data_IF_808338803473
#
_entry.id   IF_808338803473
#
_cell.length_a   1.000
_cell.length_b   1.000
_cell.length_c   1.000
_cell.angle_alpha   90.00
_cell.angle_beta   90.00
_cell.angle_gamma   90.00
#
_symmetry.space_group_name_H-M   'P 1'
#
loop_
_entity.id
_entity.type
_entity.pdbx_description
1 polymer ?
#
# COMPACT_ATOMS: atom_id res chain seq x y z
N UNK A 1 17.78 -4.10 56.68
CA UNK A 1 18.52 -4.65 54.67
C UNK A 1 17.37 -3.79 53.77
N UNK A 2 16.90 -2.61 52.89
CA UNK A 2 16.01 -2.69 52.14
C UNK A 2 16.45 -3.08 50.49
N UNK A 3 15.38 -4.24 50.33
CA UNK A 3 15.53 -5.27 48.86
C UNK A 3 15.43 -3.84 47.86
N UNK A 4 15.88 -3.55 47.17
CA UNK A 4 15.31 -2.73 46.13
C UNK A 4 14.48 -3.26 45.03
N UNK A 5 13.45 -3.31 44.74
CA UNK A 5 12.66 -3.49 43.92
C UNK A 5 12.94 -3.36 42.34
N UNK A 6 13.37 -4.15 41.83
CA UNK A 6 13.70 -3.95 40.55
C UNK A 6 12.33 -4.02 39.53
N UNK A 7 11.73 -2.83 39.52
CA UNK A 7 10.64 -2.90 38.60
C UNK A 7 11.80 -2.47 37.25
N UNK A 8 11.20 -3.55 36.42
CA UNK A 8 11.40 -3.36 35.07
C UNK A 8 10.65 -2.75 34.36
N UNK A 9 10.69 -1.69 34.12
CA UNK A 9 10.19 -0.52 33.10
C UNK A 9 10.52 -0.98 32.08
N UNK A 10 9.21 -1.64 31.43
CA UNK A 10 8.65 -2.25 29.81
C UNK A 10 8.68 -1.02 28.97
N UNK A 11 9.24 -0.90 27.97
CA UNK A 11 9.22 0.34 27.12
C UNK A 11 8.33 0.71 26.03
N UNK A 12 6.96 1.35 26.11
CA UNK A 12 5.81 0.75 25.63
C UNK A 12 5.89 0.94 24.03
N UNK A 13 6.82 1.08 23.24
CA UNK A 13 7.19 0.42 21.94
C UNK A 13 7.04 -1.17 21.62
N UNK A 14 7.95 -1.88 22.82
CA UNK A 14 7.80 -2.79 23.02
C UNK A 14 6.64 -3.58 22.81
N UNK A 15 5.68 -3.17 23.91
CA UNK A 15 4.61 -3.60 24.25
C UNK A 15 4.02 -3.53 22.82
N UNK A 16 3.51 -2.51 22.48
CA UNK A 16 2.66 -1.99 20.90
C UNK A 16 2.94 -2.82 20.05
N UNK A 17 4.42 -2.84 19.74
CA UNK A 17 4.79 -4.21 18.49
C UNK A 17 4.46 -5.69 19.00
N UNK A 18 4.82 -6.29 20.33
CA UNK A 18 4.52 -7.12 20.89
C UNK A 18 2.49 -7.68 20.78
N UNK A 19 1.65 -6.52 20.63
CA UNK A 19 0.19 -6.30 20.35
C UNK A 19 0.33 -6.64 19.22
N UNK A 20 0.98 -6.56 18.63
CA UNK A 20 0.25 -5.95 16.97
C UNK A 20 0.97 -7.78 16.26
N UNK A 21 2.08 -7.94 16.44
CA UNK A 21 2.46 -8.99 16.52
C UNK A 21 1.43 -10.10 16.49
N UNK A 22 0.76 -10.32 18.06
CA UNK A 22 -0.16 -11.14 18.64
C UNK A 22 -1.22 -10.97 17.29
N UNK A 23 -1.79 -9.60 17.44
CA UNK A 23 -3.10 -9.76 16.93
C UNK A 23 -3.04 -10.60 15.23
N UNK A 24 -2.07 -9.80 14.41
CA UNK A 24 -1.80 -10.04 13.14
C UNK A 24 -1.48 -11.81 13.06
N UNK A 25 -0.98 -12.75 14.16
CA UNK A 25 -1.18 -14.12 13.69
C UNK A 25 -2.38 -14.57 13.96
N UNK A 26 -3.59 -13.73 15.04
CA UNK A 26 -5.00 -14.33 14.90
C UNK A 26 -5.85 -13.64 14.10
N UNK A 27 -5.46 -12.75 13.10
CA UNK A 27 -6.17 -11.95 12.29
C UNK A 27 -6.49 -13.19 11.07
N UNK A 28 -5.23 -13.89 10.66
CA UNK A 28 -5.78 -14.69 9.34
C UNK A 28 -6.56 -15.48 8.81
N UNK A 29 -7.24 -16.06 9.87
CA UNK A 29 -8.40 -16.75 9.86
C UNK A 29 -9.59 -16.03 9.14
N UNK A 30 -10.01 -14.83 9.48
CA UNK A 30 -10.82 -14.07 10.20
C UNK A 30 -11.00 -12.92 8.31
N UNK A 31 -9.58 -12.97 7.79
CA UNK A 31 -9.13 -12.27 6.30
C UNK A 31 -9.61 -13.32 5.41
N UNK A 32 -9.29 -14.51 5.78
CA UNK A 32 -10.04 -15.51 4.89
C UNK A 32 -11.34 -15.46 4.59
N UNK A 33 -12.14 -15.46 5.72
CA UNK A 33 -13.09 -15.76 5.68
C UNK A 33 -14.10 -14.33 4.99
N UNK A 34 -13.52 -13.30 5.38
CA UNK A 34 -14.06 -11.95 4.88
C UNK A 34 -13.94 -11.69 3.18
N UNK A 35 -12.88 -12.21 2.70
CA UNK A 35 -12.59 -12.30 1.02
C UNK A 35 -13.57 -12.80 0.60
N UNK A 36 -13.30 -14.50 1.10
CA UNK A 36 -14.90 -15.11 0.51
C UNK A 36 -16.31 -14.35 0.02
N UNK A 37 -16.26 -13.85 1.87
CA UNK A 37 -17.94 -13.06 1.59
C UNK A 37 -18.04 -11.76 0.96
N UNK A 38 -16.75 -11.02 0.69
CA UNK A 38 -16.87 -10.09 0.27
C UNK A 38 -17.16 -10.48 -1.73
N UNK A 39 -16.33 -11.36 -2.13
CA UNK A 39 -16.83 -12.36 -3.64
C UNK A 39 -18.29 -12.77 -3.72
N UNK A 40 -19.07 -13.11 -3.17
CA UNK A 40 -20.17 -13.42 -2.39
C UNK A 40 -21.17 -12.29 -2.42
N UNK A 41 -20.73 -11.40 -1.83
CA UNK A 41 -22.06 -9.76 -2.48
C UNK A 41 -21.59 -9.20 -3.31
N UNK A 42 -20.62 -8.86 -3.82
CA UNK A 42 -20.16 -8.83 -5.13
C UNK A 42 -20.65 -8.93 -6.11
N UNK A 43 -20.88 -10.62 -6.22
CA UNK A 43 -21.43 -11.16 -6.99
C UNK A 43 -23.02 -11.14 -7.07
N UNK A 44 -23.72 -10.95 -5.73
CA UNK A 44 -25.02 -10.95 -5.86
C UNK A 44 -25.36 -9.15 -6.01
N UNK A 45 -24.68 -8.20 -5.51
CA UNK A 45 -25.29 -7.07 -5.86
C UNK A 45 -25.01 -7.05 -7.54
N UNK A 46 -23.66 -7.32 -8.22
CA UNK A 46 -23.65 -6.98 -9.90
C UNK A 46 -24.76 -7.99 -10.59
N UNK A 47 -25.07 -9.05 -10.25
CA UNK A 47 -26.30 -9.74 -10.72
C UNK A 47 -27.36 -9.04 -10.74
N UNK A 48 -27.35 -8.50 -9.40
CA UNK A 48 -28.74 -7.27 -9.56
C UNK A 48 -28.57 -6.43 -10.43
N UNK A 49 -27.70 -5.84 -10.68
CA UNK A 49 -27.62 -4.74 -11.10
C UNK A 49 -27.31 -4.63 -13.03
N UNK A 50 -26.88 -5.66 -12.85
CA UNK A 50 -27.02 -6.48 -14.92
C UNK A 50 -28.56 -6.74 -14.58
N UNK A 51 -29.15 -7.51 -14.22
CA UNK A 51 -30.60 -7.68 -14.44
C UNK A 51 -31.39 -6.36 -14.79
N UNK A 52 -31.41 -5.51 -13.72
CA UNK A 52 -32.18 -4.26 -14.03
C UNK A 52 -31.72 -3.76 -15.20
N UNK A 53 -30.16 -3.56 -15.91
CA UNK A 53 -30.11 -3.26 -17.41
C UNK A 53 -30.06 -3.50 -17.99
N UNK A 54 -30.16 -4.96 -18.24
CA UNK A 54 -30.55 -6.35 -19.30
C UNK A 54 -29.26 -5.76 -20.08
N UNK A 55 -27.90 -5.97 -19.00
CA UNK A 55 -26.70 -6.42 -19.28
C UNK A 55 -26.25 -7.45 -20.09
N UNK A 56 -25.55 -7.20 -21.06
CA UNK A 56 -24.63 -8.82 -21.54
C UNK A 56 -23.75 -8.93 -20.20
N UNK A 57 -23.13 -10.34 -21.10
CA UNK A 57 -22.15 -10.74 -19.83
C UNK A 57 -20.88 -10.18 -19.74
N UNK A 58 -20.19 -9.41 -20.86
CA UNK A 58 -19.59 -8.05 -20.63
C UNK A 58 -20.03 -7.15 -19.50
N UNK A 59 -21.14 -6.55 -19.62
CA UNK A 59 -21.42 -5.49 -18.37
C UNK A 59 -21.20 -6.36 -17.23
N UNK A 60 -21.89 -7.55 -16.98
CA UNK A 60 -21.86 -8.30 -15.74
C UNK A 60 -20.50 -8.35 -15.39
N UNK A 61 -19.41 -9.11 -15.92
CA UNK A 61 -18.22 -9.18 -15.69
C UNK A 61 -17.33 -7.95 -15.04
N UNK A 62 -17.88 -6.81 -15.93
CA UNK A 62 -16.76 -5.33 -15.59
C UNK A 62 -17.74 -4.77 -14.21
N UNK A 63 -18.83 -4.95 -14.11
CA UNK A 63 -19.54 -4.51 -12.61
C UNK A 63 -19.08 -5.35 -11.62
N UNK A 64 -19.17 -6.67 -11.41
CA UNK A 64 -18.38 -7.89 -10.83
C UNK A 64 -17.44 -7.18 -10.65
N UNK A 65 -15.93 -7.77 -11.21
CA UNK A 65 -14.81 -6.79 -10.97
C UNK A 65 -14.57 -5.68 -10.32
N UNK A 66 -15.44 -4.81 -10.92
CA UNK A 66 -15.29 -3.32 -9.82
C UNK A 66 -15.94 -3.01 -8.49
N UNK A 67 -17.19 -4.08 -8.60
CA UNK A 67 -17.77 -4.22 -7.03
C UNK A 67 -16.72 -5.06 -5.88
N UNK A 68 -16.17 -6.11 -6.65
CA UNK A 68 -15.14 -6.83 -5.78
C UNK A 68 -14.00 -6.25 -5.46
N UNK A 69 -13.00 -5.78 -6.45
CA UNK A 69 -12.21 -4.37 -6.05
C UNK A 69 -12.64 -3.40 -5.17
N UNK A 70 -13.64 -2.80 -4.99
CA UNK A 70 -14.57 -1.49 -4.08
C UNK A 70 -13.85 -2.56 -2.70
N UNK A 71 -15.02 -3.58 -2.89
CA UNK A 71 -15.66 -4.16 -1.32
C UNK A 71 -14.21 -4.83 -0.83
N UNK A 72 -13.41 -5.32 -1.69
CA UNK A 72 -12.38 -6.06 -0.88
C UNK A 72 -11.19 -4.62 -0.32
N UNK A 73 -11.12 -3.72 -0.92
CA UNK A 73 -10.18 -2.28 -0.63
C UNK A 73 -10.76 -1.97 0.79
N UNK A 74 -12.17 -1.90 0.83
CA UNK A 74 -12.95 -1.02 1.85
C UNK A 74 -12.53 -2.25 3.20
N UNK A 75 -12.84 -3.33 3.21
CA UNK A 75 -12.33 -4.10 3.72
C UNK A 75 -11.08 -4.17 4.68
N UNK A 76 -10.30 -4.29 3.22
CA UNK A 76 -8.54 -3.93 4.00
C UNK A 76 -8.58 -2.80 4.71
N UNK A 77 -9.33 -1.56 4.28
CA UNK A 77 -8.99 -0.23 5.05
C UNK A 77 -9.74 -0.53 6.60
N UNK A 78 -10.62 -1.52 6.92
CA UNK A 78 -11.14 -2.09 8.19
C UNK A 78 -10.39 -2.72 8.85
N UNK A 79 -8.95 -3.34 8.32
CA UNK A 79 -8.52 -4.21 9.04
C UNK A 79 -7.20 -3.36 9.76
N UNK A 80 -6.66 -2.63 8.30
CA UNK A 80 -5.56 -1.67 8.74
C UNK A 80 -5.81 -0.66 9.73
N UNK A 81 -7.07 0.17 9.56
CA UNK A 81 -7.71 1.31 10.84
C UNK A 81 -8.04 0.85 11.47
N UNK A 82 -8.13 -0.52 12.25
CA UNK A 82 -8.92 -1.30 13.09
C UNK A 82 -7.61 -1.29 14.22
N UNK A 83 -6.85 -2.22 13.65
CA UNK A 83 -5.24 -2.52 13.63
C UNK A 83 -4.52 -1.14 14.52
N UNK A 84 -4.42 -0.06 13.46
CA UNK A 84 -4.04 1.44 13.73
C UNK A 84 -4.66 2.04 15.27
N UNK A 85 -6.06 1.70 15.73
CA UNK A 85 -6.87 2.16 16.90
C UNK A 85 -6.09 1.49 17.51
N UNK A 86 -6.17 0.40 17.25
CA UNK A 86 -5.72 -0.86 18.58
C UNK A 86 -4.17 -0.79 19.48
N UNK A 87 -3.36 0.06 18.39
CA UNK A 87 -2.05 0.49 18.94
C UNK A 87 -1.90 1.79 19.12
N UNK A 88 -3.22 2.68 19.24
CA UNK A 88 -2.91 3.54 19.17
C UNK A 88 -2.62 4.87 18.39
N UNK A 89 -2.35 4.55 17.24
CA UNK A 89 -1.33 4.98 15.84
C UNK A 89 -2.08 5.67 14.85
N UNK A 90 -3.57 5.68 14.67
CA UNK A 90 -4.51 6.35 13.78
C UNK A 90 -4.43 7.10 12.84
N UNK A 91 -4.06 8.66 13.56
CA UNK A 91 -3.55 9.73 12.55
C UNK A 91 -2.45 9.05 11.83
N UNK A 92 -1.39 8.59 12.17
CA UNK A 92 0.08 8.32 12.02
C UNK A 92 -0.32 7.59 10.68
N UNK A 93 -0.52 6.79 11.09
CA UNK A 93 -1.44 5.36 9.12
C UNK A 93 -2.01 6.06 8.87
N UNK A 94 -3.03 7.03 9.03
CA UNK A 94 -3.83 7.60 7.84
C UNK A 94 -2.68 8.53 7.26
N UNK A 95 -1.87 9.53 7.91
CA UNK A 95 -0.89 10.23 7.61
C UNK A 95 0.19 9.28 6.11
N UNK A 96 1.05 8.74 6.64
CA UNK A 96 1.37 6.94 5.76
C UNK A 96 0.82 7.07 4.68
N UNK A 97 -0.31 6.33 4.74
CA UNK A 97 -1.14 5.48 4.09
C UNK A 97 -1.84 6.78 2.98
N UNK A 98 -2.06 7.68 3.00
CA UNK A 98 -2.32 9.07 2.35
C UNK A 98 -0.96 9.21 1.51
N UNK A 99 0.39 9.20 2.08
CA UNK A 99 1.59 9.65 1.20
C UNK A 99 1.86 8.35 0.38
N UNK A 100 1.64 7.55 1.14
CA UNK A 100 1.83 6.00 0.13
C UNK A 100 0.87 5.66 -0.82
N UNK A 101 -0.39 6.12 -0.85
CA UNK A 101 -1.75 5.98 -1.98
C UNK A 101 -1.55 7.31 -2.86
N UNK A 102 -1.38 8.37 -2.35
CA UNK A 102 -1.30 9.20 -3.56
C UNK A 102 0.22 8.92 -4.77
N UNK A 103 1.34 8.29 -4.24
CA UNK A 103 2.38 8.07 -5.73
C UNK A 103 1.75 6.21 -6.17
N UNK A 104 1.13 5.93 -4.82
CA UNK A 104 1.14 4.61 -5.96
C UNK A 104 0.05 4.60 -6.48
N UNK A 105 -1.23 5.63 -6.84
CA UNK A 105 -2.24 5.18 -7.54
C UNK A 105 -1.67 5.88 -9.25
N UNK A 106 -0.44 6.83 -9.48
CA UNK A 106 0.30 6.84 -10.16
C UNK A 106 1.21 6.22 -11.00
N UNK A 107 1.91 5.50 -9.60
CA UNK A 107 3.14 4.74 -10.20
C UNK A 107 2.82 3.14 -10.48
N UNK A 108 1.75 2.99 -9.93
CA UNK A 108 1.09 1.71 -9.85
C UNK A 108 2.40 0.61 -9.24
N UNK A 109 2.20 -0.41 -9.49
CA UNK A 109 3.62 -1.34 -8.83
C UNK A 109 2.87 -2.90 -8.28
N UNK A 110 3.17 -3.67 -7.40
CA UNK A 110 3.43 -5.19 -7.21
C UNK A 110 1.98 -5.33 -5.97
N UNK A 111 0.97 -5.96 -6.65
CA UNK A 111 0.32 -6.69 -5.96
C UNK A 111 -0.03 -8.19 -5.36
N UNK A 112 -0.16 -8.28 -4.47
CA UNK A 112 0.47 -10.43 -3.62
C UNK A 112 -0.84 -10.63 -4.44
N UNK A 113 -0.50 -12.22 -4.77
CA UNK A 113 -1.62 -13.21 -5.33
C UNK A 113 -2.73 -12.79 -4.89
N UNK A 114 -2.75 -13.38 -3.32
CA UNK A 114 -3.83 -13.35 -3.04
C UNK A 114 -4.22 -12.38 -1.89
N UNK A 115 -5.46 -11.73 -2.04
CA UNK A 115 -6.02 -10.70 -1.04
C UNK A 115 -5.73 -10.72 0.31
N UNK A 116 -5.71 -11.93 0.96
CA UNK A 116 -5.51 -12.05 2.49
C UNK A 116 -3.69 -11.90 2.75
N UNK A 117 -3.24 -12.13 2.09
CA UNK A 117 -1.89 -11.78 1.90
C UNK A 117 -1.50 -10.24 1.50
N UNK A 118 -2.32 -9.76 1.05
CA UNK A 118 -2.25 -8.18 0.90
C UNK A 118 -2.79 -7.66 2.18
N UNK A 119 -3.33 -7.87 2.81
CA UNK A 119 -4.41 -7.40 4.06
C UNK A 119 -3.34 -7.50 4.53
N UNK A 120 -2.73 -9.08 5.35
CA UNK A 120 -1.57 -9.15 6.09
C UNK A 120 -0.26 -8.27 6.21
N UNK A 121 0.07 -7.95 5.40
CA UNK A 121 1.44 -7.22 5.03
C UNK A 121 1.12 -6.01 5.15
N UNK A 122 -0.12 -5.44 4.23
CA UNK A 122 -0.62 -3.89 4.37
C UNK A 122 -0.61 -3.53 5.96
N UNK A 123 -1.44 -4.36 6.74
CA UNK A 123 -1.66 -4.38 8.44
C UNK A 123 0.15 -3.82 8.77
N UNK A 124 1.02 -5.08 8.15
CA UNK A 124 2.53 -5.25 8.73
C UNK A 124 2.80 -3.73 8.77
N UNK A 125 2.73 -3.33 7.39
CA UNK A 125 3.62 -2.12 6.99
C UNK A 125 3.26 -1.09 7.29
N UNK A 126 1.79 -0.56 7.11
CA UNK A 126 1.54 0.71 7.41
C UNK A 126 1.21 1.19 8.57
N UNK A 127 0.79 0.09 9.39
CA UNK A 127 0.70 0.26 11.33
C UNK A 127 2.31 0.23 11.60
N UNK A 128 2.99 -1.05 11.37
CA UNK A 128 4.25 -0.93 12.10
C UNK A 128 5.06 -0.01 11.68
N UNK A 129 5.12 0.65 10.33
CA UNK A 129 5.97 1.74 10.44
C UNK A 129 5.35 3.09 10.92
N UNK A 130 4.31 2.99 11.25
CA UNK A 130 3.62 4.06 11.74
C UNK A 130 4.29 4.20 13.21
N UNK A 131 3.84 3.04 14.04
CA UNK A 131 4.91 2.81 15.58
C UNK A 131 6.44 3.41 15.39
N UNK A 132 7.09 2.83 14.22
CA UNK A 132 8.41 3.47 14.17
C UNK A 132 8.44 4.73 14.07
N UNK A 133 7.69 5.40 13.43
CA UNK A 133 7.71 6.57 12.63
C UNK A 133 8.36 7.60 13.88
N UNK A 134 7.59 7.76 14.94
CA UNK A 134 8.17 8.58 15.90
C UNK A 134 9.95 8.70 16.43
N UNK A 135 10.72 7.56 16.00
CA UNK A 135 11.80 6.95 16.12
C UNK A 135 13.07 7.53 15.26
N UNK A 136 11.87 7.83 14.18
CA UNK A 136 12.68 8.56 12.95
C UNK A 136 12.44 9.69 13.09
N UNK A 137 14.01 10.38 13.10
CA UNK A 137 14.09 11.88 13.14
C UNK A 137 14.79 12.45 11.68
N UNK A 138 14.50 13.10 10.79
CA UNK A 138 14.78 13.08 8.99
C UNK A 138 15.11 14.53 9.30
N UNK A 139 16.83 15.24 9.16
CA UNK A 139 16.86 16.51 8.65
C UNK A 139 16.01 17.00 7.22
N UNK A 140 16.18 18.03 7.10
CA UNK A 140 15.87 18.67 5.38
C UNK A 140 17.01 18.14 4.90
N UNK A 141 18.43 17.91 5.12
CA UNK A 141 19.05 17.29 4.20
C UNK A 141 19.11 15.98 3.98
N UNK A 142 18.70 15.34 4.89
CA UNK A 142 18.36 13.80 4.93
C UNK A 142 17.01 13.81 4.23
N UNK A 143 16.07 14.46 3.56
CA UNK A 143 15.21 14.55 2.83
C UNK A 143 15.21 14.92 1.39
N UNK A 144 16.01 15.77 1.33
CA UNK A 144 16.70 15.74 -0.12
C UNK A 144 17.57 14.80 -0.65
N UNK A 145 18.24 14.25 0.37
CA UNK A 145 19.24 13.04 -0.11
C UNK A 145 18.02 11.90 -0.61
N UNK A 146 17.50 11.60 -0.14
CA UNK A 146 16.45 10.69 0.20
C UNK A 146 15.52 10.89 -1.27
N UNK A 147 15.23 12.14 -1.31
CA UNK A 147 14.65 12.41 -2.69
C UNK A 147 14.86 12.32 -4.33
N UNK A 148 16.69 12.11 -4.42
CA UNK A 148 16.76 12.17 -5.51
C UNK A 148 16.75 10.56 -5.70
N UNK A 149 17.07 9.60 -4.57
CA UNK A 149 17.14 8.37 -4.12
C UNK A 149 15.41 8.23 -5.11
N UNK A 150 14.37 8.43 -4.49
CA UNK A 150 13.00 8.09 -4.74
C UNK A 150 12.81 8.72 -5.88
N UNK A 151 13.03 9.70 -6.67
CA UNK A 151 12.96 10.64 -8.05
C UNK A 151 13.77 9.62 -9.00
N UNK A 152 14.75 9.28 -8.61
CA UNK A 152 16.26 7.78 -9.56
C UNK A 152 14.99 6.74 -10.00
N UNK A 153 14.31 6.03 -8.74
CA UNK A 153 13.73 5.09 -8.99
C UNK A 153 12.39 5.42 -9.79
N UNK A 154 11.56 6.05 -9.23
CA UNK A 154 10.30 6.39 -10.04
C UNK A 154 10.38 6.47 -11.61
N UNK A 155 11.60 7.42 -11.58
CA UNK A 155 12.25 7.55 -13.41
C UNK A 155 12.38 6.57 -13.82
N UNK A 156 12.96 5.26 -13.29
CA UNK A 156 13.78 3.77 -13.47
C UNK A 156 12.59 3.01 -13.94
N UNK A 157 11.74 3.18 -12.47
CA UNK A 157 11.08 1.84 -12.45
C UNK A 157 9.39 1.80 -12.70
N UNK A 158 9.27 3.02 -12.65
CA UNK A 158 7.40 3.50 -12.72
C UNK A 158 7.18 3.83 -14.51
N UNK A 159 6.02 3.69 -14.52
CA UNK A 159 4.55 2.73 -13.64
C UNK A 159 4.76 0.95 -13.75
N UNK A 160 5.06 0.47 -12.96
CA UNK A 160 5.38 -1.35 -12.45
C UNK A 160 4.36 -1.60 -12.54
N UNK A 161 4.03 -2.63 -13.57
CA UNK A 161 2.69 -3.59 -14.01
C UNK A 161 2.88 -4.97 -13.16
N UNK A 162 1.73 -5.69 -13.59
CA UNK A 162 1.57 -6.71 -12.92
C UNK A 162 0.99 -7.99 -14.26
N UNK A 163 1.32 -9.19 -14.17
CA UNK A 163 0.76 -10.33 -14.83
C UNK A 163 -0.90 -9.98 -15.19
N UNK A 164 -1.60 -9.35 -14.06
CA UNK A 164 -3.05 -9.23 -14.46
C UNK A 164 -3.66 -8.03 -14.88
N UNK A 165 -2.65 -6.93 -15.27
CA UNK A 165 -3.00 -5.85 -15.50
C UNK A 165 -1.52 -4.98 -15.73
N UNK A 166 -1.12 -5.57 -16.97
CA UNK A 166 -0.26 -5.33 -18.16
C UNK A 166 -0.81 -3.46 -18.63
N UNK A 167 0.48 -2.96 -18.46
CA UNK A 167 -0.09 -1.55 -18.67
C UNK A 167 0.76 -1.12 -20.18
N UNK A 168 -0.24 -1.35 -21.27
CA UNK A 168 0.12 -1.41 -22.52
C UNK A 168 0.30 0.23 -23.18
N UNK A 169 1.02 0.40 -23.89
CA UNK A 169 0.84 2.11 -24.69
C UNK A 169 2.04 3.41 -24.25
N UNK A 170 3.18 3.38 -24.70
CA UNK A 170 4.08 3.90 -24.38
C UNK A 170 3.52 5.71 -23.58
N UNK A 171 2.99 6.24 -24.41
CA UNK A 171 2.14 7.59 -24.30
C UNK A 171 1.66 7.40 -22.81
N UNK A 172 0.81 6.57 -22.45
CA UNK A 172 0.38 6.32 -21.12
C UNK A 172 1.15 6.17 -20.05
N UNK A 173 2.31 5.34 -20.83
CA UNK A 173 3.02 4.79 -19.69
C UNK A 173 4.00 6.39 -19.00
N UNK A 174 4.47 6.80 -20.39
CA UNK A 174 5.42 8.35 -19.79
C UNK A 174 4.04 9.22 -19.28
N UNK A 175 2.96 9.38 -19.56
CA UNK A 175 1.97 10.29 -18.48
C UNK A 175 1.85 9.73 -17.05
N UNK A 176 2.11 8.61 -16.85
CA UNK A 176 1.84 8.15 -15.31
C UNK A 176 3.39 8.29 -14.10
N UNK A 177 4.40 8.12 -15.18
CA UNK A 177 5.75 8.22 -14.63
C UNK A 177 5.50 9.78 -14.44
N UNK A 178 5.55 10.68 -15.71
CA UNK A 178 5.71 12.14 -14.76
C UNK A 178 4.84 12.37 -13.77
N UNK A 179 3.25 12.13 -14.03
CA UNK A 179 2.35 11.82 -12.73
C UNK A 179 2.70 11.53 -11.03
N UNK A 180 3.68 10.56 -11.19
CA UNK A 180 4.83 9.96 -10.37
C UNK A 180 5.53 10.75 -9.31
N UNK A 181 6.31 11.02 -10.32
CA UNK A 181 7.46 12.18 -9.85
C UNK A 181 6.41 13.15 -9.77
N UNK A 182 6.08 14.32 -10.32
CA UNK A 182 4.85 15.18 -9.98
C UNK A 182 4.66 15.41 -8.33
N UNK A 183 4.03 13.99 -8.04
CA UNK A 183 3.37 13.83 -7.10
C UNK A 183 4.28 13.36 -6.06
N UNK A 184 5.35 12.59 -6.19
CA UNK A 184 6.63 13.03 -4.85
C UNK A 184 7.22 14.16 -4.95
N UNK A 185 7.30 14.74 -5.73
CA UNK A 185 7.95 16.25 -5.83
C UNK A 185 7.16 17.17 -4.13
N UNK A 186 5.73 16.83 -4.65
CA UNK A 186 4.77 17.87 -4.27
C UNK A 186 4.70 17.57 -2.69
N UNK A 187 5.24 15.75 -2.18
CA UNK A 187 5.05 15.49 -1.05
C UNK A 187 5.94 15.71 -0.15
N UNK A 188 7.21 15.62 -0.80
CA UNK A 188 8.33 15.37 -0.48
C UNK A 188 8.77 17.75 -0.32
N UNK A 189 7.87 18.19 -1.06
CA UNK A 189 7.76 19.90 -0.92
C UNK A 189 6.92 19.84 0.80
N UNK A 190 5.96 19.66 0.14
CA UNK A 190 5.39 19.27 2.11
C UNK A 190 6.00 19.06 3.29
N UNK A 191 6.43 18.02 3.00
CA UNK A 191 7.71 17.05 4.18
C UNK A 191 9.02 18.18 4.49
N UNK A 192 9.28 19.00 3.49
CA UNK A 192 9.88 20.50 4.23
C UNK A 192 9.67 21.35 4.47
N UNK A 193 8.64 22.08 4.02
CA UNK A 193 8.25 22.60 5.09
C UNK A 193 7.11 22.79 6.39
N UNK A 194 6.81 22.11 6.64
CA UNK A 194 5.80 21.21 7.78
C UNK A 194 7.22 20.89 8.82
N UNK A 195 6.99 21.93 10.16
CA UNK A 195 7.69 21.69 11.59
C UNK A 195 7.94 20.96 11.92
N UNK A 196 6.89 19.78 12.15
CA UNK A 196 6.57 18.34 13.23
C UNK A 196 7.52 17.62 12.72
N UNK A 197 8.44 16.57 12.98
CA UNK A 197 9.33 15.65 12.80
C UNK A 197 9.08 14.56 12.28
N UNK A 198 7.95 14.24 12.78
CA UNK A 198 6.91 12.85 12.64
C UNK A 198 6.32 12.97 11.69
N UNK A 199 5.53 13.81 11.53
CA UNK A 199 4.39 14.39 10.21
C UNK A 199 5.53 13.95 9.05
N UNK A 200 6.95 14.82 8.85
CA UNK A 200 8.07 14.37 7.88
C UNK A 200 8.23 13.06 7.72
N UNK A 201 8.53 12.58 8.67
CA UNK A 201 9.27 10.95 8.46
C UNK A 201 8.02 9.96 8.13
N UNK A 202 6.88 10.39 8.27
CA UNK A 202 5.43 9.72 8.12
C UNK A 202 5.31 9.94 6.59
N UNK A 203 5.64 10.99 5.90
CA UNK A 203 5.28 11.33 4.40
C UNK A 203 6.86 10.68 4.02
N UNK A 204 7.68 11.07 4.49
CA UNK A 204 9.37 10.29 3.28
C UNK A 204 8.79 8.54 3.55
N UNK A 205 8.30 8.16 4.61
CA UNK A 205 8.02 6.76 4.64
C UNK A 205 7.34 6.28 3.64
N UNK A 206 6.07 6.70 3.95
CA UNK A 206 5.11 6.64 2.93
C UNK A 206 5.47 6.46 1.35
N UNK A 207 6.26 7.43 0.62
CA UNK A 207 6.96 7.19 -0.79
C UNK A 207 7.96 5.76 -0.67
N UNK A 208 8.78 6.07 0.50
CA UNK A 208 9.64 4.93 0.38
C UNK A 208 9.22 3.71 0.77
N UNK A 209 7.52 2.97 1.28
CA UNK A 209 6.92 2.53 1.16
C UNK A 209 6.62 2.07 -0.33
N UNK A 210 6.19 2.44 -0.91
CA UNK A 210 5.73 2.69 -2.61
C UNK A 210 6.72 2.40 -3.47
N UNK A 211 7.96 3.14 -3.09
CA UNK A 211 9.31 3.14 -4.14
C UNK A 211 9.53 1.47 -3.64
N UNK A 212 9.51 0.87 -2.91
CA UNK A 212 9.62 -0.67 -2.24
C UNK A 212 8.84 -1.49 -2.99
N UNK A 213 7.64 -0.92 -3.18
CA UNK A 213 6.69 -1.82 -3.96
C UNK A 213 6.85 -1.86 -5.94
N UNK A 214 7.69 -0.87 -6.12
CA UNK A 214 7.60 -0.81 -7.72
C UNK A 214 9.35 -1.04 -7.99
N UNK A 215 10.20 -1.68 -6.90
CA UNK A 215 11.48 -2.07 -7.50
C UNK A 215 11.63 -3.55 -8.11
N UNK A 216 12.81 -3.71 -9.07
CA UNK A 216 12.47 -4.95 -9.26
C UNK A 216 12.96 -6.06 -8.10
N UNK A 217 13.49 -6.05 -6.87
CA UNK A 217 13.52 -7.18 -5.99
C UNK A 217 12.90 -7.83 -5.39
N UNK A 218 11.65 -6.87 -5.27
CA UNK A 218 10.40 -6.90 -4.54
C UNK A 218 9.45 -8.00 -5.31
N UNK A 219 9.34 -7.42 -6.48
CA UNK A 219 9.01 -8.79 -7.60
C UNK A 219 9.44 -10.01 -7.71
N UNK A 220 11.08 -9.78 -7.52
CA UNK A 220 11.65 -11.51 -7.79
C UNK A 220 11.42 -11.89 -6.38
N UNK A 221 11.38 -11.07 -5.16
CA UNK A 221 11.29 -11.57 -3.97
C UNK A 221 9.95 -12.20 -3.93
N UNK A 222 8.77 -12.15 -4.77
CA UNK A 222 7.28 -12.64 -4.51
C UNK A 222 6.96 -13.64 -5.75
N UNK A 223 8.14 -13.65 -6.56
CA UNK A 223 7.98 -14.42 -8.00
C UNK A 223 6.84 -14.14 -8.35
N UNK A 224 6.82 -12.50 -8.77
CA UNK A 224 5.97 -11.93 -9.68
C UNK A 224 6.71 -11.32 -11.02
N UNK A 225 6.08 -11.39 -12.51
CA UNK A 225 6.07 -11.02 -13.60
C UNK A 225 6.48 -9.48 -13.35
N UNK A 226 7.36 -8.98 -14.42
CA UNK A 226 7.32 -7.50 -14.76
C UNK A 226 7.29 -7.05 -15.87
N UNK A 227 7.49 -5.90 -16.48
CA UNK A 227 7.03 -5.44 -17.87
C UNK A 227 6.16 -6.65 -19.17
N UNK A 228 5.00 -6.40 -18.40
CA UNK A 228 4.47 -7.97 -18.66
C UNK A 228 3.69 -6.93 -20.14
N UNK A 229 3.99 -5.82 -20.30
CA UNK A 229 3.36 -4.78 -21.34
C UNK A 229 4.25 -5.34 -22.60
N UNK A 230 5.65 -5.33 -22.44
CA UNK A 230 6.73 -6.53 -23.62
C UNK A 230 5.65 -6.94 -24.27
N UNK A 231 5.35 -8.35 -23.29
CA UNK A 231 5.06 -9.47 -24.59
C UNK A 231 3.58 -8.73 -25.61
N UNK A 232 2.57 -8.04 -25.08
CA UNK A 232 1.84 -7.34 -26.07
C UNK A 232 2.12 -6.09 -26.76
N UNK A 233 2.94 -5.60 -26.80
CA UNK A 233 3.66 -4.72 -28.03
C UNK A 233 4.46 -5.89 -28.57
N UNK A 234 5.28 -6.66 -28.11
CA UNK A 234 5.57 -7.54 -29.45
C UNK A 234 4.59 -8.39 -30.53
N UNK A 235 3.30 -8.78 -30.05
CA UNK A 235 2.19 -9.34 -30.61
C UNK A 235 1.60 -8.16 -31.61
N UNK A 236 1.90 -7.34 -30.86
CA UNK A 236 0.99 -5.92 -31.88
C UNK A 236 2.15 -5.66 -32.73
N UNK A 237 2.82 -5.78 -33.37
CA UNK A 237 4.07 -5.45 -33.93
C UNK A 237 4.91 -6.39 -34.63
N UNK A 238 4.61 -7.61 -34.30
CA UNK A 238 4.57 -8.83 -35.50
C UNK A 238 3.81 -9.22 -36.38
#
# INVERSE_FOLDING_TARGET
>A
MKKKQHTIKINPFSIQLVLLVTEVINMKEEVGIEVNLTEEIASKIALWANNNCKGGQIEYLKMKLGLETILINFSKAIFVYGMAILCGVLFQTFILHSAYFAVRRVSFGLHAKSSAHCTIISVILLVGMSLIAPYIVLSNYSILGLSLIFILCLYRYAPADTEKNPLIGLDRRRKLRKEAIVTCLFIIFIALIVPNQMIKSLLVLGIALQIMFILPITYKLLKRGRNNYEKYEEEING
#
